data_IF_775853760668
#
_entry.id   IF_775853760668
#
_cell.length_a   1.000
_cell.length_b   1.000
_cell.length_c   1.000
_cell.angle_alpha   90.00
_cell.angle_beta   90.00
_cell.angle_gamma   90.00
#
_symmetry.space_group_name_H-M   'P 1'
#
loop_
_entity.id
_entity.type
_entity.pdbx_description
1 polymer ?
#
# COMPACT_ATOMS: atom_id res chain seq x y z
N UNK A 1 22.44 3.02 20.66
CA UNK A 1 22.39 4.52 20.34
C UNK A 1 21.42 4.05 19.20
N UNK A 2 19.73 4.48 19.28
CA UNK A 2 18.63 4.39 18.28
C UNK A 2 18.84 5.42 17.69
N UNK A 3 19.40 5.60 16.21
CA UNK A 3 19.49 6.58 15.48
C UNK A 3 17.96 6.89 14.51
N UNK A 4 17.29 8.03 15.25
CA UNK A 4 16.21 8.87 14.29
C UNK A 4 16.36 8.83 12.74
N UNK A 5 15.50 9.07 12.27
CA UNK A 5 15.23 9.97 10.95
C UNK A 5 15.32 9.59 9.86
N UNK A 6 14.01 9.61 9.46
CA UNK A 6 13.19 9.70 7.98
C UNK A 6 12.03 9.60 8.57
N UNK A 7 11.09 11.13 8.75
CA UNK A 7 9.83 10.86 9.29
C UNK A 7 9.01 11.44 7.75
N UNK A 8 8.72 9.99 6.63
CA UNK A 8 8.00 9.92 6.20
C UNK A 8 7.02 9.71 6.63
N UNK A 9 5.95 10.03 6.60
CA UNK A 9 4.42 9.68 7.83
C UNK A 9 3.94 8.68 6.51
N UNK A 10 4.44 7.53 7.09
CA UNK A 10 3.76 6.22 6.49
C UNK A 10 2.15 6.29 7.23
N UNK A 11 1.45 6.45 5.98
CA UNK A 11 -0.20 6.63 6.68
C UNK A 11 -0.60 5.07 5.94
N UNK A 12 -0.93 4.34 7.26
CA UNK A 12 -1.79 2.99 6.46
C UNK A 12 -3.18 3.54 6.54
N UNK A 13 -4.06 2.97 5.40
CA UNK A 13 -5.04 3.15 5.37
C UNK A 13 -5.56 1.83 5.43
N UNK A 14 -6.83 1.53 5.97
CA UNK A 14 -7.39 0.11 5.73
C UNK A 14 -8.43 0.66 4.57
N UNK A 15 -8.58 -0.59 3.67
CA UNK A 15 -9.53 -0.81 2.47
C UNK A 15 -10.43 -1.90 2.45
N UNK A 16 -11.47 -1.71 2.56
CA UNK A 16 -12.73 -2.80 2.14
C UNK A 16 -12.47 -3.41 0.92
N UNK A 17 -12.10 -4.36 0.52
CA UNK A 17 -12.32 -5.36 -0.62
C UNK A 17 -13.57 -4.92 -1.16
N UNK A 18 -14.40 -4.71 -2.31
CA UNK A 18 -15.29 -4.46 -3.15
C UNK A 18 -15.55 -5.56 -3.48
N UNK A 19 -17.01 -5.33 -4.24
CA UNK A 19 -17.39 -6.38 -5.58
C UNK A 19 -16.62 -6.04 -7.11
N UNK A 20 -15.81 -6.61 -7.40
CA UNK A 20 -15.33 -6.57 -8.42
C UNK A 20 -13.43 -6.28 -8.69
N UNK A 21 -13.26 -5.63 -7.08
CA UNK A 21 -11.68 -5.31 -7.23
C UNK A 21 -10.99 -6.29 -7.13
N UNK A 22 -9.76 -6.18 -7.62
CA UNK A 22 -8.74 -6.58 -7.58
C UNK A 22 -7.53 -5.84 -7.14
N UNK A 23 -6.64 -6.71 -6.39
CA UNK A 23 -5.50 -6.30 -5.61
C UNK A 23 -4.30 -5.18 -6.91
N UNK A 24 -4.52 -5.39 -8.15
CA UNK A 24 -3.67 -4.47 -8.94
C UNK A 24 -4.84 -3.06 -8.53
N UNK A 25 -6.09 -3.21 -8.93
CA UNK A 25 -6.96 -2.38 -9.14
C UNK A 25 -7.10 -1.11 -7.61
N UNK A 26 -7.02 -2.28 -6.65
CA UNK A 26 -6.68 -1.55 -5.31
C UNK A 26 -5.23 -0.91 -5.36
N UNK A 27 -4.42 -1.46 -5.53
CA UNK A 27 -2.89 -0.90 -5.82
C UNK A 27 -2.89 0.41 -6.15
N UNK A 28 -3.19 0.06 -7.60
CA UNK A 28 -3.39 1.52 -8.68
C UNK A 28 -4.19 2.25 -8.45
N UNK A 29 -4.98 2.23 -7.65
CA UNK A 29 -6.16 3.30 -6.33
C UNK A 29 -5.00 4.07 -5.62
N UNK A 30 -4.15 3.46 -4.97
CA UNK A 30 -3.73 4.30 -3.92
C UNK A 30 -2.26 4.55 -3.86
N UNK A 31 -1.59 3.78 -4.49
CA UNK A 31 0.02 3.68 -5.39
C UNK A 31 0.16 4.33 -6.97
N UNK A 32 0.87 5.18 -7.32
CA UNK A 32 1.18 5.49 -9.05
C UNK A 32 2.61 5.12 -9.30
N UNK A 33 2.69 3.78 -8.39
CA UNK A 33 3.75 2.79 -9.35
C UNK A 33 3.20 1.47 -8.86
N UNK A 34 4.09 0.83 -9.91
CA UNK A 34 3.96 -0.52 -9.28
C UNK A 34 3.83 -1.46 -8.67
N UNK A 35 4.64 -0.47 -7.36
CA UNK A 35 5.55 -1.32 -6.24
C UNK A 35 4.46 -1.44 -5.31
N UNK A 36 3.10 -0.60 -5.42
CA UNK A 36 1.82 -0.66 -4.40
C UNK A 36 1.48 -2.44 -4.35
N UNK A 37 1.68 -3.02 -5.39
CA UNK A 37 0.96 -4.47 -5.31
C UNK A 37 1.91 -5.06 -4.25
N UNK A 38 3.43 -5.02 -4.31
CA UNK A 38 4.50 -6.22 -3.44
C UNK A 38 4.44 -5.51 -1.87
N UNK A 39 4.19 -3.96 -2.16
CA UNK A 39 4.39 -3.64 -0.40
C UNK A 39 2.40 -3.89 -0.10
N UNK A 40 1.91 -3.80 -0.55
CA UNK A 40 0.31 -4.45 0.18
C UNK A 40 0.30 -5.75 0.58
N UNK A 41 1.29 -7.07 -0.64
CA UNK A 41 1.08 -8.16 -0.23
C UNK A 41 2.23 -8.56 0.84
N UNK A 42 3.48 -7.91 0.85
CA UNK A 42 4.24 -7.88 2.27
C UNK A 42 3.41 -7.37 3.38
N UNK A 43 2.93 -6.29 2.95
CA UNK A 43 2.67 -5.68 4.56
C UNK A 43 1.01 -6.46 4.79
N UNK A 44 0.28 -7.41 4.11
CA UNK A 44 -0.94 -8.05 4.90
C UNK A 44 -0.36 -9.90 4.69
N UNK A 45 0.69 -10.21 4.86
CA UNK A 45 0.86 -10.98 4.44
C UNK A 45 0.17 -11.87 3.23
N UNK A 46 0.27 -11.44 2.14
CA UNK A 46 -0.70 -12.22 1.01
C UNK A 46 0.73 -12.56 0.18
N UNK A 47 -0.01 -14.56 0.20
CA UNK A 47 1.30 -15.25 -0.75
C UNK A 47 0.67 -14.73 -2.09
N UNK A 48 -0.65 -14.27 -2.70
CA UNK A 48 -1.08 -14.52 -4.17
C UNK A 48 -1.59 -12.81 -4.40
N UNK A 49 -2.07 -12.22 -5.48
CA UNK A 49 -2.59 -11.21 -5.82
C UNK A 49 -3.95 -11.34 -5.90
N UNK A 50 -4.59 -12.62 -5.31
CA UNK A 50 -6.06 -12.60 -4.78
C UNK A 50 -6.16 -11.69 -3.66
N UNK A 51 -7.39 -11.20 -3.71
CA UNK A 51 -8.32 -10.59 -2.65
C UNK A 51 -9.84 -11.31 -3.01
N UNK A 52 -10.35 -11.32 -1.55
CA UNK A 52 -11.85 -11.67 -1.62
C UNK A 52 -12.36 -10.57 -1.12
N UNK A 53 -14.02 -10.45 -1.59
CA UNK A 53 -14.48 -9.22 -1.46
C UNK A 53 -14.95 -9.29 0.35
N UNK A 54 -15.29 -8.14 0.79
CA UNK A 54 -15.11 -8.11 1.97
C UNK A 54 -13.85 -8.30 3.11
N UNK A 55 -12.76 -8.41 2.21
CA UNK A 55 -11.27 -8.82 3.08
C UNK A 55 -10.80 -7.09 2.96
N UNK A 56 -10.15 -7.05 4.78
CA UNK A 56 -9.93 -5.84 5.11
C UNK A 56 -8.75 -5.87 5.11
N UNK A 57 -7.96 -4.81 3.79
CA UNK A 57 -6.22 -4.99 3.81
C UNK A 57 -5.70 -3.65 4.40
N UNK A 58 -4.89 -4.03 4.52
CA UNK A 58 -3.80 -2.63 5.06
C UNK A 58 -3.10 -2.22 4.21
N UNK A 59 -3.11 -0.79 3.62
CA UNK A 59 -2.17 -0.19 2.82
C UNK A 59 -1.40 0.94 2.98
N UNK A 60 -0.10 0.44 3.45
CA UNK A 60 1.09 1.57 4.05
C UNK A 60 0.96 2.55 2.87
N UNK A 61 0.72 3.73 3.36
CA UNK A 61 0.97 4.73 1.56
C UNK A 61 2.16 5.12 2.24
N UNK A 62 3.47 5.53 1.27
CA UNK A 62 4.13 6.64 1.11
C UNK A 62 3.93 7.68 0.42
N UNK A 63 3.51 8.57 1.62
CA UNK A 63 3.61 10.07 0.63
C UNK A 63 5.28 10.36 0.13
N UNK A 64 5.81 10.16 -0.37
CA UNK A 64 6.35 10.31 -1.40
C UNK A 64 6.59 11.80 -2.33
N UNK A 65 5.99 12.59 -1.42
CA UNK A 65 6.11 13.94 -1.64
C UNK A 65 7.21 15.12 -1.45
N UNK A 66 8.38 14.03 -1.32
CA UNK A 66 9.85 14.80 -0.77
C UNK A 66 10.45 14.79 -2.07
N UNK A 67 10.31 13.87 -2.94
CA UNK A 67 11.39 14.12 -4.52
C UNK A 67 10.65 14.42 -4.87
N UNK A 68 10.58 15.44 -5.69
CA UNK A 68 10.13 16.43 -6.94
C UNK A 68 11.31 17.66 -7.08
N UNK A 69 12.50 17.18 -6.68
CA UNK A 69 13.72 18.41 -7.58
C UNK A 69 14.52 17.46 -7.50
N UNK A 70 14.82 17.15 -8.95
CA UNK A 70 16.23 17.54 -9.43
C UNK A 70 15.95 17.47 -11.38
#
# INVERSE_FOLDING_TARGET
>A
AKSESEATSEKVVTHTVKEGETLESIAKQYFSDETGIEVIKKYNDLQEDEVNVGQEIKIPIKDKSAKRDS
#
